data_IF_234908569411
#
_entry.id   IF_234908569411
#
_cell.length_a   1.000
_cell.length_b   1.000
_cell.length_c   1.000
_cell.angle_alpha   90.00
_cell.angle_beta   90.00
_cell.angle_gamma   90.00
#
_symmetry.space_group_name_H-M   'P 1'
#
loop_
_entity.id
_entity.type
_entity.pdbx_description
1 polymer ?
#
# COMPACT_ATOMS: atom_id res chain seq x y z
N UNK A 1 9.05 -17.78 -5.50
CA UNK A 1 8.51 -16.84 -5.98
C UNK A 1 8.96 -15.90 -4.75
N UNK A 2 9.63 -14.83 -5.05
CA UNK A 2 9.87 -13.40 -4.05
C UNK A 2 8.72 -11.93 -4.69
N UNK A 3 8.27 -12.03 -3.42
CA UNK A 3 7.39 -10.56 -3.71
C UNK A 3 7.70 -9.57 -2.70
N UNK A 4 8.11 -8.21 -2.54
CA UNK A 4 8.31 -7.38 -2.10
C UNK A 4 6.65 -6.49 -1.91
N UNK A 5 6.22 -6.51 -0.74
CA UNK A 5 4.86 -6.06 0.33
C UNK A 5 5.89 -4.32 0.88
N UNK A 6 5.52 -3.44 0.11
CA UNK A 6 5.60 -1.98 0.94
C UNK A 6 4.44 -1.27 1.70
N UNK A 7 5.12 -1.02 2.74
CA UNK A 7 3.45 -0.84 3.65
C UNK A 7 3.07 -1.76 5.05
N UNK A 8 4.39 -3.17 5.10
CA UNK A 8 3.88 -4.13 5.56
C UNK A 8 3.99 -4.01 7.15
N UNK A 9 4.55 -3.05 7.49
CA UNK A 9 4.01 -2.94 9.14
C UNK A 9 3.05 -1.76 9.67
N UNK A 10 2.05 -1.12 8.30
CA UNK A 10 1.19 -0.53 8.58
C UNK A 10 -0.52 -1.83 8.80
N UNK A 11 -1.44 -0.62 9.36
CA UNK A 11 -2.32 -1.53 9.39
C UNK A 11 -2.94 -2.61 8.59
N UNK A 12 -3.16 -2.40 7.20
CA UNK A 12 -3.95 -3.82 6.24
C UNK A 12 -2.30 -4.69 6.38
N UNK A 13 -1.33 -3.69 5.70
CA UNK A 13 -0.44 -4.30 5.47
C UNK A 13 0.68 -5.86 6.55
N UNK A 14 0.38 -5.02 7.68
CA UNK A 14 0.79 -5.99 8.50
C UNK A 14 0.02 -7.55 8.75
N UNK A 15 -1.67 -7.08 8.73
CA UNK A 15 -2.24 -8.93 8.63
C UNK A 15 -2.19 -9.18 6.91
N UNK A 16 -1.76 -8.87 6.05
CA UNK A 16 -1.67 -9.29 4.72
C UNK A 16 -0.50 -9.96 5.14
N UNK A 17 0.48 -9.58 5.01
CA UNK A 17 1.72 -10.15 5.84
C UNK A 17 1.64 -11.51 6.08
N UNK A 18 1.08 -11.31 7.95
CA UNK A 18 1.12 -12.56 8.26
C UNK A 18 0.23 -13.15 7.74
N UNK A 19 -1.37 -13.30 7.07
CA UNK A 19 -1.69 -13.88 6.04
C UNK A 19 -1.07 -14.88 5.05
N UNK A 20 -0.31 -14.24 4.63
CA UNK A 20 0.13 -14.63 3.30
C UNK A 20 1.42 -15.60 3.63
N UNK A 21 2.26 -15.23 4.51
CA UNK A 21 3.52 -16.04 4.70
C UNK A 21 2.94 -17.47 5.57
N UNK A 22 1.94 -17.11 6.14
CA UNK A 22 1.23 -18.78 6.60
C UNK A 22 0.68 -19.67 5.95
N UNK A 23 -0.22 -18.48 4.96
CA UNK A 23 -1.23 -19.19 3.95
C UNK A 23 0.10 -20.01 2.24
N UNK A 24 1.07 -18.85 2.34
CA UNK A 24 2.27 -19.86 0.88
C UNK A 24 3.15 -19.64 1.62
N UNK A 25 3.81 -20.75 2.08
CA UNK A 25 5.16 -20.81 2.44
C UNK A 25 6.27 -21.03 1.67
N UNK A 26 5.62 -21.28 1.00
CA UNK A 26 6.61 -21.15 -0.57
C UNK A 26 7.30 -19.94 -0.90
N UNK A 27 6.27 -18.92 -1.00
CA UNK A 27 6.73 -17.32 -1.07
C UNK A 27 7.37 -17.01 -0.64
N UNK A 28 8.56 -16.14 -0.56
CA UNK A 28 9.45 -14.85 0.20
C UNK A 28 8.67 -13.77 0.02
N UNK A 29 8.89 -13.11 0.98
CA UNK A 29 8.04 -11.86 1.29
C UNK A 29 9.56 -10.77 1.66
N UNK A 30 9.45 -9.56 0.73
CA UNK A 30 10.48 -8.65 1.12
C UNK A 30 9.37 -7.79 1.62
N UNK A 31 8.98 -7.30 2.94
CA UNK A 31 8.65 -6.19 3.77
C UNK A 31 9.15 -4.92 3.64
N UNK A 32 8.77 -3.77 2.75
CA UNK A 32 9.65 -2.61 2.75
C UNK A 32 8.63 -1.98 3.49
N UNK A 33 9.48 -0.95 4.84
CA UNK A 33 8.05 -0.19 5.11
C UNK A 33 9.48 1.07 5.68
N UNK A 34 8.82 2.26 5.67
CA UNK A 34 9.02 3.30 6.40
C UNK A 34 9.54 3.89 7.78
N UNK A 35 8.75 2.67 7.86
CA UNK A 35 8.18 2.86 9.78
C UNK A 35 7.82 4.06 10.71
N UNK A 36 6.96 5.11 9.50
CA UNK A 36 6.32 6.36 9.75
C UNK A 36 5.77 5.96 10.99
N UNK A 37 5.15 7.26 11.59
CA UNK A 37 3.78 7.25 12.63
C UNK A 37 2.59 6.00 12.42
N UNK A 38 2.79 5.91 10.83
CA UNK A 38 1.21 4.74 10.89
C UNK A 38 1.74 3.05 11.00
N UNK A 39 3.31 2.98 10.95
CA UNK A 39 4.18 1.68 11.33
C UNK A 39 3.87 1.60 12.72
N UNK A 40 3.95 -0.18 12.81
CA UNK A 40 3.91 -0.60 13.98
C UNK A 40 5.52 -1.54 13.95
N UNK A 41 6.60 -0.39 14.97
CA UNK A 41 7.69 -1.48 15.08
C UNK A 41 7.64 -2.57 15.62
N UNK A 42 6.95 -2.62 16.19
CA UNK A 42 6.60 -4.04 17.32
C UNK A 42 5.80 -5.00 16.09
N UNK A 43 5.29 -4.97 15.00
CA UNK A 43 4.48 -5.63 14.36
C UNK A 43 5.76 -6.05 13.18
N UNK A 44 6.47 -5.35 13.00
CA UNK A 44 7.53 -4.87 11.65
C UNK A 44 8.62 -6.21 12.06
N UNK A 45 9.04 -5.92 13.92
CA UNK A 45 9.72 -6.73 14.43
C UNK A 45 9.04 -8.70 14.72
N UNK A 46 8.40 -8.46 14.92
CA UNK A 46 7.94 -9.77 14.76
C UNK A 46 7.84 -10.32 13.76
N UNK A 47 7.99 -9.70 12.28
CA UNK A 47 8.18 -10.66 11.29
C UNK A 47 9.60 -11.11 11.16
N UNK A 48 10.76 -10.66 11.80
CA UNK A 48 12.03 -11.50 11.92
C UNK A 48 11.46 -13.35 12.42
N UNK A 49 10.41 -13.30 12.90
CA UNK A 49 10.02 -14.76 13.56
C UNK A 49 9.78 -15.58 11.88
N UNK A 50 9.01 -14.99 11.15
CA UNK A 50 8.72 -15.68 9.90
C UNK A 50 9.60 -16.19 9.23
N UNK A 51 9.79 -17.29 8.77
CA UNK A 51 11.01 -17.93 8.03
C UNK A 51 11.26 -17.58 6.71
N UNK A 52 9.91 -17.04 6.07
CA UNK A 52 9.68 -16.63 4.79
C UNK A 52 9.75 -15.04 4.92
N UNK A 53 9.94 -14.42 5.69
CA UNK A 53 9.76 -13.11 5.73
C UNK A 53 11.07 -11.88 6.07
N UNK A 54 11.26 -11.27 4.80
CA UNK A 54 12.48 -10.35 5.21
C UNK A 54 11.98 -8.96 5.69
N UNK A 55 11.99 -8.13 6.86
CA UNK A 55 12.06 -6.72 6.86
C UNK A 55 12.85 -6.24 6.54
N UNK A 56 13.06 -5.07 5.71
CA UNK A 56 13.65 -4.57 5.60
C UNK A 56 12.96 -2.63 5.73
N UNK A 57 13.76 -2.00 6.55
CA UNK A 57 13.35 -0.50 6.53
C UNK A 57 14.16 0.34 5.62
N UNK A 58 13.08 1.23 5.22
CA UNK A 58 13.37 1.65 3.76
C UNK A 58 11.81 2.62 3.31
N UNK A 59 12.33 3.52 2.67
CA UNK A 59 11.48 4.29 1.72
C UNK A 59 11.18 3.82 0.34
N UNK A 60 9.91 3.92 0.23
CA UNK A 60 9.73 3.98 -1.81
C UNK A 60 9.91 4.71 -2.02
N UNK A 61 10.32 6.20 -2.00
CA UNK A 61 10.76 7.38 -3.12
C UNK A 61 12.45 6.68 -3.11
N UNK A 62 12.94 6.10 -1.86
CA UNK A 62 14.16 5.56 -2.44
C UNK A 62 14.52 4.61 -3.78
N UNK A 63 14.24 5.00 -4.69
CA UNK A 63 15.23 4.20 -6.06
C UNK A 63 16.00 2.91 -6.16
N UNK A 64 16.83 3.87 -5.20
CA UNK A 64 18.19 3.09 -5.20
C UNK A 64 18.17 1.84 -4.37
N UNK A 65 17.65 1.65 -3.80
CA UNK A 65 17.05 0.83 -2.66
C UNK A 65 16.16 -0.38 -3.09
N UNK A 66 15.54 0.70 -4.09
CA UNK A 66 14.41 -0.45 -4.73
C UNK A 66 15.07 -1.36 -5.20
N UNK A 67 16.02 -0.71 -6.11
CA UNK A 67 16.73 -1.34 -7.33
C UNK A 67 17.53 -2.74 -6.89
N UNK A 68 18.42 -2.07 -5.17
CA UNK A 68 18.76 -3.49 -4.86
C UNK A 68 18.15 -4.24 -4.51
N UNK A 69 17.03 -4.27 -3.78
CA UNK A 69 16.17 -5.12 -3.29
C UNK A 69 15.55 -5.65 -4.69
N UNK A 70 14.81 -5.62 -5.60
CA UNK A 70 14.67 -5.94 -6.62
C UNK A 70 15.82 -7.27 -7.80
N UNK A 71 17.18 -6.69 -7.40
CA UNK A 71 18.05 -7.39 -7.85
C UNK A 71 18.51 -8.99 -6.69
N UNK A 72 18.67 -7.91 -5.68
CA UNK A 72 18.89 -9.12 -4.62
C UNK A 72 18.24 -10.04 -4.20
N UNK A 73 17.06 -10.12 -4.52
CA UNK A 73 15.98 -10.75 -4.03
C UNK A 73 15.40 -11.68 -5.36
N UNK A 74 15.49 -11.12 -6.18
CA UNK A 74 15.01 -11.54 -7.88
C UNK A 74 13.49 -11.47 -7.45
N UNK A 75 12.64 -10.35 -7.57
CA UNK A 75 11.74 -9.67 -7.30
C UNK A 75 10.99 -10.05 -8.52
N UNK A 76 9.59 -10.42 -8.71
CA UNK A 76 8.92 -11.02 -9.49
C UNK A 76 7.11 -10.49 -9.47
N UNK A 77 7.28 -10.07 -8.21
CA UNK A 77 5.71 -9.36 -7.82
C UNK A 77 6.17 -8.02 -6.86
N UNK A 78 4.96 -7.56 -6.93
CA UNK A 78 4.84 -6.17 -6.21
C UNK A 78 3.46 -6.29 -5.72
N UNK A 79 3.44 -6.21 -4.17
CA UNK A 79 2.29 -5.82 -3.47
C UNK A 79 2.25 -4.10 -2.58
N UNK A 80 1.56 -3.17 -3.08
CA UNK A 80 1.97 -1.69 -3.22
C UNK A 80 1.03 -1.42 -2.03
N UNK A 81 1.20 -1.23 -0.67
CA UNK A 81 0.04 -1.11 0.19
C UNK A 81 0.83 0.25 1.06
N UNK A 82 2.01 0.83 0.70
CA UNK A 82 3.06 1.72 1.52
C UNK A 82 1.97 3.47 0.35
N UNK A 83 1.40 4.09 1.87
CA UNK A 83 0.99 5.28 1.85
C UNK A 83 0.51 5.96 2.74
N UNK A 84 0.50 7.16 2.38
CA UNK A 84 0.32 8.19 3.45
C UNK A 84 -1.50 7.90 3.19
N UNK A 85 -2.10 7.98 4.53
CA UNK A 85 -3.24 7.70 4.12
C UNK A 85 -4.20 8.43 5.57
N UNK A 86 -3.44 9.16 6.08
CA UNK A 86 -5.01 10.11 7.36
C UNK A 86 -5.00 11.17 6.26
N UNK A 87 -6.97 11.17 6.10
CA UNK A 87 -6.80 12.40 5.44
C UNK A 87 -7.00 13.90 6.12
N UNK A 88 -7.35 14.30 7.48
CA UNK A 88 -6.35 15.28 7.86
C UNK A 88 -5.39 15.94 7.66
N UNK A 89 -4.75 15.02 8.09
CA UNK A 89 -2.78 14.99 7.58
C UNK A 89 -2.71 15.47 6.71
N UNK A 90 -3.63 15.32 5.46
CA UNK A 90 -3.32 15.29 3.96
C UNK A 90 -3.52 17.00 3.36
N UNK A 91 -5.11 17.67 4.35
CA UNK A 91 -5.21 19.22 4.22
C UNK A 91 -4.49 19.95 4.75
N UNK A 92 -3.51 19.27 5.46
CA UNK A 92 -2.59 20.12 6.72
C UNK A 92 -0.79 19.98 5.92
N UNK A 93 -0.85 19.21 5.13
CA UNK A 93 1.01 18.88 4.56
C UNK A 93 0.54 17.83 3.15
N UNK A 94 -0.76 18.84 1.82
CA UNK A 94 -0.83 17.74 1.02
C UNK A 94 0.69 17.47 0.09
N UNK A 95 1.69 18.44 0.15
CA UNK A 95 2.78 17.81 -0.71
C UNK A 95 3.98 16.29 0.04
N UNK A 96 3.53 16.03 1.48
CA UNK A 96 4.07 14.98 1.78
C UNK A 96 3.21 13.63 1.25
N UNK A 97 1.53 13.67 0.50
CA UNK A 97 0.87 12.64 0.35
C UNK A 97 0.99 12.70 -1.31
N UNK A 98 1.58 14.26 -1.79
CA UNK A 98 1.76 13.65 -3.44
C UNK A 98 3.45 12.81 -3.21
N UNK A 99 4.09 13.38 -2.68
CA UNK A 99 5.44 12.57 -2.61
C UNK A 99 5.46 11.14 -2.39
N UNK A 100 4.84 10.95 -1.27
CA UNK A 100 4.75 9.68 -0.91
C UNK A 100 3.71 8.62 -1.71
N UNK A 101 2.46 9.31 -2.30
CA UNK A 101 1.74 8.38 -2.75
C UNK A 101 2.11 8.60 -4.21
N UNK A 102 2.59 9.64 -4.32
CA UNK A 102 2.65 9.59 -6.44
C UNK A 102 4.11 9.25 -6.79
N UNK A 103 5.13 10.04 -6.46
CA UNK A 103 6.40 10.38 -6.28
C UNK A 103 6.91 8.57 -5.57
N UNK A 104 6.66 7.96 -4.87
CA UNK A 104 7.03 6.84 -4.39
C UNK A 104 6.30 5.81 -5.26
N UNK A 105 4.63 5.81 -5.55
CA UNK A 105 4.45 4.93 -6.44
C UNK A 105 5.04 4.39 -7.98
N UNK A 106 5.25 6.15 -8.51
CA UNK A 106 6.12 6.12 -9.28
C UNK A 106 7.64 5.35 -9.18
N UNK A 107 8.61 5.66 -8.61
CA UNK A 107 9.58 5.44 -8.27
C UNK A 107 9.45 3.38 -8.10
N UNK A 108 8.57 3.11 -7.21
CA UNK A 108 8.60 1.66 -7.35
C UNK A 108 8.27 0.61 -8.91
N UNK A 109 7.26 1.56 -9.71
CA UNK A 109 7.00 1.50 -10.70
C UNK A 109 7.86 1.50 -11.90
N UNK A 110 8.92 2.22 -11.69
CA UNK A 110 9.71 2.66 -12.71
C UNK A 110 10.94 1.08 -12.65
N UNK A 111 11.25 1.57 -11.49
CA UNK A 111 12.50 0.62 -11.06
C UNK A 111 12.05 -1.31 -11.30
N UNK A 112 10.68 -1.34 -10.78
CA UNK A 112 10.05 -2.63 -10.94
C UNK A 112 10.43 -3.02 -12.98
N UNK A 113 9.78 -1.48 -13.57
CA UNK A 113 9.80 -1.97 -15.20
C UNK A 113 10.61 -2.38 -15.36
N UNK A 114 12.23 -1.70 -15.07
CA UNK A 114 13.15 -1.50 -15.91
C UNK A 114 13.72 -2.99 -15.44
N UNK A 115 13.63 -2.94 -14.48
CA UNK A 115 13.95 -4.92 -13.88
C UNK A 115 13.40 -5.57 -14.63
N UNK A 116 12.14 -5.79 -14.48
CA UNK A 116 11.88 -7.00 -15.16
C UNK A 116 11.83 -6.82 -16.93
N UNK A 117 12.29 -5.89 -17.55
CA UNK A 117 12.25 -5.52 -18.90
C UNK A 117 13.46 -6.22 -19.23
N UNK A 118 14.76 -5.98 -18.10
CA UNK A 118 16.00 -6.10 -18.45
C UNK A 118 15.84 -7.91 -18.07
N UNK A 119 15.52 -8.21 -16.98
CA UNK A 119 15.45 -9.88 -17.44
C UNK A 119 14.36 -10.96 -17.98
N UNK A 120 13.39 -10.02 -18.76
CA UNK A 120 12.57 -10.85 -19.75
C UNK A 120 11.74 -11.41 -19.46
N UNK A 121 11.24 -10.98 -17.68
CA UNK A 121 10.06 -11.45 -17.15
C UNK A 121 8.76 -10.82 -17.30
N UNK A 122 8.59 -9.42 -17.51
CA UNK A 122 7.81 -8.73 -17.69
C UNK A 122 6.31 -9.32 -17.84
N UNK A 123 5.98 -9.80 -18.68
CA UNK A 123 4.83 -10.35 -18.90
C UNK A 123 4.56 -11.60 -17.69
N UNK A 124 5.24 -11.80 -16.95
CA UNK A 124 5.36 -13.02 -15.79
C UNK A 124 5.15 -12.41 -14.23
N UNK A 125 5.62 -11.15 -14.35
CA UNK A 125 5.57 -10.27 -13.35
C UNK A 125 4.39 -9.59 -12.90
N UNK A 126 4.10 -9.29 -11.51
CA UNK A 126 2.44 -8.41 -11.40
C UNK A 126 3.19 -7.59 -10.03
N UNK A 127 2.50 -6.35 -10.92
CA UNK A 127 2.34 -5.16 -9.73
C UNK A 127 0.97 -4.98 -9.07
N UNK A 128 0.92 -4.89 -7.97
CA UNK A 128 -0.57 -5.03 -7.51
C UNK A 128 -0.83 -3.75 -6.68
N UNK A 129 -1.70 -2.76 -6.94
CA UNK A 129 -1.54 -1.24 -6.21
C UNK A 129 -2.85 -1.43 -5.22
N UNK A 130 -2.79 -1.05 -3.98
CA UNK A 130 -3.80 -0.93 -3.08
C UNK A 130 -3.89 0.26 -2.82
N UNK A 131 -5.38 0.59 -3.76
CA UNK A 131 -5.92 2.15 -3.74
C UNK A 131 -7.32 1.97 -2.57
N UNK A 132 -8.08 3.11 -2.73
CA UNK A 132 -9.62 3.06 -1.95
C UNK A 132 -10.60 3.63 -2.74
N UNK A 133 -11.74 3.47 -2.00
CA UNK A 133 -12.95 4.03 -2.90
C UNK A 133 -13.37 5.40 -2.78
N UNK A 134 -12.40 6.02 -2.01
CA UNK A 134 -12.40 8.02 -1.59
C UNK A 134 -12.00 8.03 -3.26
N UNK A 135 -11.13 7.29 -4.34
CA UNK A 135 -10.98 7.99 -5.46
C UNK A 135 -12.02 8.22 -6.60
N UNK A 136 -13.88 7.70 -6.03
CA UNK A 136 -14.75 8.05 -6.72
C UNK A 136 -15.38 9.23 -5.92
N UNK A 137 -14.79 9.65 -5.40
CA UNK A 137 -15.76 10.67 -4.68
C UNK A 137 -16.98 10.35 -3.41
N UNK A 138 -17.97 11.19 -3.74
CA UNK A 138 -19.01 10.90 -2.59
C UNK A 138 -19.97 9.99 -3.93
N UNK A 139 -20.96 9.19 -2.89
CA UNK A 139 -22.17 8.75 -3.48
C UNK A 139 -22.93 9.54 -3.19
N UNK A 140 -24.18 9.69 -3.66
CA UNK A 140 -25.97 10.34 -3.51
C UNK A 140 -26.32 10.12 -2.60
N UNK A 141 -27.83 9.74 -2.60
CA UNK A 141 -28.71 9.08 -1.17
C UNK A 141 -28.67 7.33 -1.38
N UNK A 142 -28.46 7.24 -2.85
CA UNK A 142 -28.79 5.66 -3.25
C UNK A 142 -27.34 5.70 -4.18
N UNK A 143 -27.48 3.76 -4.18
CA UNK A 143 -25.82 3.75 -5.82
C UNK A 143 -24.93 3.17 -5.12
N UNK A 144 -24.05 2.57 -5.69
CA UNK A 144 -22.81 2.38 -5.66
C UNK A 144 -21.52 2.50 -6.26
N UNK A 145 -20.37 2.38 -5.92
CA UNK A 145 -19.40 2.48 -6.82
C UNK A 145 -19.25 1.40 -8.07
N UNK A 146 -18.15 1.61 -8.72
CA UNK A 146 -18.08 0.27 -9.61
C UNK A 146 -16.67 0.71 -9.99
N UNK A 147 -16.06 -0.31 -10.66
CA UNK A 147 -15.15 -0.09 -11.57
C UNK A 147 -15.06 0.56 -12.71
N UNK A 148 -16.05 1.07 -13.39
CA UNK A 148 -16.76 2.20 -14.16
C UNK A 148 -17.01 3.11 -14.08
N UNK A 149 -17.29 3.77 -12.22
CA UNK A 149 -17.22 5.05 -11.90
C UNK A 149 -16.13 5.98 -12.49
N UNK A 150 -16.73 7.23 -12.94
CA UNK A 150 -15.41 8.14 -13.01
C UNK A 150 -14.71 8.41 -11.64
N UNK A 151 -13.59 8.78 -11.69
CA UNK A 151 -12.45 9.16 -10.49
C UNK A 151 -13.42 10.84 -10.36
N UNK A 152 -13.88 10.76 -8.50
CA UNK A 152 -13.60 12.50 -8.87
C UNK A 152 -13.45 12.56 -7.44
N UNK A 153 -12.33 12.65 -7.00
CA UNK A 153 -11.27 12.69 -5.63
C UNK A 153 -12.30 14.09 -5.22
N UNK A 154 -12.30 14.31 -3.45
CA UNK A 154 -13.07 15.30 -2.72
C UNK A 154 -11.86 15.65 -1.81
N UNK A 155 -10.38 15.67 -1.67
CA UNK A 155 -9.41 15.61 -1.10
C UNK A 155 -8.17 15.11 -1.35
N UNK A 156 -7.40 16.01 -0.77
CA UNK A 156 -5.55 15.71 -1.01
C UNK A 156 -5.24 14.30 -1.25
N UNK A 157 -5.70 13.63 0.17
CA UNK A 157 -5.12 12.05 0.22
C UNK A 157 -5.94 11.58 -0.94
N UNK A 158 -7.08 11.47 -1.28
CA UNK A 158 -7.85 10.86 -2.54
C UNK A 158 -7.50 11.35 -3.45
N UNK A 159 -7.25 12.57 -3.61
CA UNK A 159 -6.54 13.13 -5.05
C UNK A 159 -5.05 12.51 -5.61
N UNK A 160 -4.56 12.26 -4.60
CA UNK A 160 -2.76 11.36 -4.85
C UNK A 160 -3.22 10.69 -4.71
N UNK A 161 -4.33 9.49 -4.41
CA UNK A 161 -4.24 7.80 -4.35
C UNK A 161 -5.21 8.14 -6.01
N UNK A 162 -5.97 8.69 -6.63
CA UNK A 162 -6.34 9.06 -7.99
C UNK A 162 -5.52 9.02 -8.66
N UNK A 163 -4.29 9.73 -8.46
CA UNK A 163 -3.16 10.26 -9.33
C UNK A 163 -2.26 8.42 -9.51
N UNK A 164 -2.07 8.12 -8.77
CA UNK A 164 -1.18 7.00 -8.51
C UNK A 164 -1.80 5.75 -8.89
N UNK A 165 -3.45 5.39 -9.06
CA UNK A 165 -3.73 4.81 -10.03
C UNK A 165 -3.98 4.66 -11.55
N UNK A 166 -3.96 6.08 -11.82
CA UNK A 166 -3.89 6.79 -13.28
C UNK A 166 -2.38 6.42 -13.89
N UNK A 167 -1.13 6.57 -13.22
CA UNK A 167 0.10 6.15 -13.26
C UNK A 167 0.09 4.69 -13.25
N UNK A 168 -0.53 4.01 -12.61
CA UNK A 168 -0.26 2.80 -12.82
C UNK A 168 -0.91 2.18 -14.09
N UNK A 169 -2.34 2.23 -14.18
CA UNK A 169 -3.18 2.53 -15.24
C UNK A 169 -1.71 2.64 -16.76
N UNK A 170 -1.85 3.95 -16.61
CA UNK A 170 -0.44 4.53 -17.59
C UNK A 170 0.51 3.28 -17.71
N UNK A 171 1.09 2.83 -16.84
CA UNK A 171 2.41 1.74 -16.75
C UNK A 171 1.72 0.58 -18.08
N UNK A 172 0.52 0.03 -17.34
CA UNK A 172 -0.40 -1.07 -18.05
C UNK A 172 -0.58 -0.56 -19.54
N UNK A 173 -0.61 0.23 -20.26
CA UNK A 173 -1.10 0.96 -21.43
C UNK A 173 0.05 1.06 -22.38
N UNK A 174 1.08 1.99 -21.68
CA UNK A 174 1.83 2.44 -22.67
C UNK A 174 3.22 1.22 -22.20
N UNK A 175 3.21 0.58 -21.49
CA UNK A 175 4.49 -0.56 -21.39
C UNK A 175 4.32 -1.95 -21.02
N UNK A 176 3.27 -2.29 -21.18
CA UNK A 176 2.49 -3.57 -21.06
C UNK A 176 2.91 -4.32 -20.05
N UNK A 177 3.11 -3.88 -19.00
CA UNK A 177 3.02 -3.75 -17.92
C UNK A 177 2.36 -5.04 -17.02
N UNK A 178 2.23 -5.76 -16.62
CA UNK A 178 0.94 -6.75 -16.06
C UNK A 178 0.49 -6.15 -14.42
N UNK A 179 -0.09 -5.17 -14.54
CA UNK A 179 -0.04 -4.62 -12.99
C UNK A 179 -2.51 -4.56 -12.82
N UNK A 180 -2.63 -4.70 -11.51
CA UNK A 180 -3.52 -4.60 -10.72
C UNK A 180 -3.73 -3.41 -9.70
N UNK A 181 -5.45 -2.97 -9.58
CA UNK A 181 -5.41 -1.96 -8.50
C UNK A 181 -6.64 -2.69 -8.24
N UNK A 182 -6.67 -2.85 -6.48
CA UNK A 182 -8.04 -2.80 -5.41
C UNK A 182 -8.38 -1.28 -5.10
N UNK A 183 -9.26 -0.93 -4.95
CA UNK A 183 -9.95 0.15 -4.66
C UNK A 183 -11.11 -0.50 -3.47
N UNK A 184 -9.87 -0.56 -2.20
CA UNK A 184 -11.21 -1.19 -0.54
C UNK A 184 -11.93 0.47 -0.67
N UNK A 185 -13.08 0.27 0.10
CA UNK A 185 -13.46 0.69 1.19
C UNK A 185 -13.48 0.57 2.51
N UNK A 186 -13.98 0.99 3.47
CA UNK A 186 -13.10 1.19 5.09
C UNK A 186 -12.93 -0.09 5.40
N UNK A 187 -11.54 -0.35 5.73
CA UNK A 187 -11.12 -1.73 6.66
C UNK A 187 -10.92 -1.54 8.05
N UNK A 188 -11.54 -2.49 8.55
CA UNK A 188 -11.02 -2.51 10.49
C UNK A 188 -11.13 -3.78 11.52
N UNK A 189 -9.90 -4.00 11.47
CA UNK A 189 -9.33 -4.95 12.33
C UNK A 189 -8.34 -5.05 13.33
N UNK A 190 -7.48 -6.60 13.86
CA UNK A 190 -6.47 -5.79 14.48
C UNK A 190 -4.97 -5.36 13.84
N UNK A 191 -4.81 -4.76 14.81
CA UNK A 191 -3.37 -3.45 14.59
C UNK A 191 -4.01 -2.24 13.20
N UNK A 192 -5.43 -1.77 13.69
CA UNK A 192 -5.93 -0.53 13.38
C UNK A 192 -5.55 0.48 14.15
N UNK A 193 -4.88 1.68 13.59
CA UNK A 193 -4.50 2.84 14.37
C UNK A 193 -5.59 3.26 15.67
N UNK A 194 -5.01 3.77 17.02
CA UNK A 194 -5.94 4.01 18.00
C UNK A 194 -6.92 4.99 17.63
N UNK A 195 -6.61 5.98 16.65
CA UNK A 195 -7.67 7.58 16.16
C UNK A 195 -8.84 6.72 15.41
N UNK A 196 -8.16 5.56 14.81
CA UNK A 196 -9.87 5.52 13.98
C UNK A 196 -11.01 4.88 14.69
N UNK A 197 -12.18 5.16 14.18
CA UNK A 197 -13.21 5.30 14.62
C UNK A 197 -13.77 3.97 15.77
N UNK A 198 -13.73 2.58 15.31
CA UNK A 198 -14.13 1.63 16.03
C UNK A 198 -12.73 1.29 17.40
N UNK A 199 -11.26 1.55 16.76
CA UNK A 199 -10.50 1.68 18.05
C UNK A 199 -10.81 2.80 19.26
N UNK A 200 -11.30 3.55 18.35
CA UNK A 200 -11.82 4.88 19.35
C UNK A 200 -12.60 4.74 20.68
N UNK A 201 -13.61 4.01 20.04
CA UNK A 201 -15.20 3.63 20.34
C UNK A 201 -14.46 2.71 21.73
N UNK A 202 -13.81 1.53 21.27
CA UNK A 202 -13.60 0.20 22.05
C UNK A 202 -12.94 0.90 23.32
N UNK A 203 -11.95 1.62 22.76
CA UNK A 203 -11.14 2.19 24.35
C UNK A 203 -11.99 3.56 24.92
N UNK A 204 -12.75 4.18 24.48
CA UNK A 204 -13.47 5.01 25.11
C UNK A 204 -14.88 4.21 25.83
N UNK A 205 -15.16 2.77 25.40
CA UNK A 205 -16.73 1.92 26.10
C UNK A 205 -15.66 1.80 26.95
N UNK A 206 -14.38 0.60 26.89
CA UNK A 206 -13.27 0.40 28.50
C UNK A 206 -13.20 1.21 29.23
N UNK A 207 -12.77 2.72 29.07
CA UNK A 207 -12.58 3.26 29.97
C UNK A 207 -13.64 4.32 30.79
N UNK A 208 -15.17 3.92 30.41
CA UNK A 208 -16.50 4.48 30.85
C UNK A 208 -16.19 5.94 30.31
N UNK A 209 -15.79 6.18 28.79
CA UNK A 209 -15.80 7.61 28.73
C UNK A 209 -17.14 7.61 27.71
N UNK A 210 -17.26 8.94 27.57
CA UNK A 210 -18.07 9.44 26.31
C UNK A 210 -18.11 9.15 24.72
N UNK A 211 -18.62 8.22 24.12
CA UNK A 211 -18.24 7.61 22.97
C UNK A 211 -18.77 8.75 21.71
N UNK A 212 -17.50 9.23 20.63
CA UNK A 212 -18.09 10.42 19.92
C UNK A 212 -18.86 9.92 18.94
#
# INVERSE_FOLDING_TARGET
>A
MTIIVTGGAGFIGTNFVAYFAHTYPNYRLIDLDALTYAGSRYAFDAQTQMPNVVPVEGDIRNAELIRDLLEKYDITGVIHFAAESHVDNSIVDPLLFVDTNVNGTVALLNESLRYWKRKGCLAQARFHHISTDEVYGSLGEEGFFTEKTPYAPNGPYSASKAASDLLVRAYCRTYGMNATISNCSNNYGPWQHSEKLIPTIIRKALAHEAIP
#
